data_IF_435413569686
#
_entry.id   IF_435413569686
#
_cell.length_a   1.000
_cell.length_b   1.000
_cell.length_c   1.000
_cell.angle_alpha   90.00
_cell.angle_beta   90.00
_cell.angle_gamma   90.00
#
_symmetry.space_group_name_H-M   'P 1'
#
loop_
_entity.id
_entity.type
_entity.pdbx_description
1 polymer ?
#
# COMPACT_ATOMS: atom_id res chain seq x y z
N UNK A 1 40.26 -19.75 0.94
CA UNK A 1 39.51 -18.82 0.72
C UNK A 1 38.53 -20.03 0.01
N UNK A 2 36.88 -19.91 0.89
CA UNK A 2 35.95 -20.71 0.59
C UNK A 2 35.29 -20.47 -0.32
N UNK A 3 34.71 -20.90 -1.41
CA UNK A 3 33.71 -20.47 -2.81
C UNK A 3 32.68 -21.86 -2.60
N UNK A 4 31.23 -21.44 -3.19
CA UNK A 4 30.39 -22.62 -3.35
C UNK A 4 29.53 -21.97 -4.19
N UNK A 5 29.06 -23.16 -5.15
CA UNK A 5 28.28 -22.70 -6.15
C UNK A 5 26.16 -22.83 -5.96
N UNK A 6 25.66 -22.02 -6.18
CA UNK A 6 24.64 -22.06 -6.35
C UNK A 6 23.92 -23.50 -7.82
N UNK A 7 24.24 -24.55 -7.30
CA UNK A 7 24.30 -25.60 -8.38
C UNK A 7 23.21 -26.38 -8.45
N UNK A 8 21.69 -25.87 -8.10
CA UNK A 8 20.51 -26.83 -7.99
C UNK A 8 19.99 -26.70 -9.07
N UNK A 9 20.10 -25.78 -9.80
CA UNK A 9 19.48 -25.18 -11.04
C UNK A 9 20.58 -24.64 -11.83
N UNK A 10 20.50 -24.49 -13.54
CA UNK A 10 21.25 -23.76 -14.53
C UNK A 10 20.76 -22.31 -14.21
N UNK A 11 21.07 -21.24 -13.20
CA UNK A 11 20.06 -20.08 -13.05
C UNK A 11 21.58 -19.16 -12.52
N UNK A 12 21.64 -17.86 -13.18
CA UNK A 12 22.79 -16.93 -12.61
C UNK A 12 21.95 -16.26 -11.13
N UNK A 13 22.78 -16.05 -10.19
CA UNK A 13 22.39 -15.17 -8.90
C UNK A 13 22.35 -14.19 -9.20
N UNK A 14 21.58 -13.46 -8.82
CA UNK A 14 20.67 -11.76 -8.88
C UNK A 14 21.52 -10.96 -7.63
N UNK A 15 20.49 -11.52 -6.42
CA UNK A 15 20.81 -11.03 -5.60
C UNK A 15 20.88 -11.77 -4.44
N UNK A 16 21.64 -11.70 -2.98
CA UNK A 16 21.98 -12.18 -1.72
C UNK A 16 21.26 -11.56 -0.75
N UNK A 17 20.39 -12.08 0.03
CA UNK A 17 20.25 -11.36 0.94
C UNK A 17 19.96 -12.48 2.84
N UNK A 18 20.22 -11.82 3.49
CA UNK A 18 20.86 -12.78 4.71
C UNK A 18 19.35 -12.41 5.65
N UNK A 19 18.71 -13.17 6.41
CA UNK A 19 17.65 -13.13 7.25
C UNK A 19 17.51 -14.16 8.33
N UNK A 20 18.04 -13.68 9.58
CA UNK A 20 18.83 -14.90 10.62
C UNK A 20 19.44 -15.51 10.17
N UNK A 21 19.23 -16.71 10.65
CA UNK A 21 20.60 -17.84 10.21
C UNK A 21 20.86 -17.66 8.77
N UNK A 22 19.83 -17.52 7.97
CA UNK A 22 19.40 -18.13 6.56
C UNK A 22 20.13 -17.23 5.49
N UNK A 23 20.60 -17.46 4.60
CA UNK A 23 21.35 -17.11 3.45
C UNK A 23 20.28 -16.81 2.03
N UNK A 24 19.99 -16.39 1.78
CA UNK A 24 18.93 -16.47 0.64
C UNK A 24 19.55 -16.04 -0.49
N UNK A 25 20.40 -16.95 -1.87
CA UNK A 25 20.64 -16.87 -2.72
C UNK A 25 19.67 -16.52 -4.38
N UNK A 26 18.97 -15.87 -4.53
CA UNK A 26 18.15 -15.57 -5.55
C UNK A 26 18.74 -15.58 -7.07
N UNK A 27 18.05 -16.48 -7.66
CA UNK A 27 18.57 -16.55 -8.94
C UNK A 27 17.40 -16.56 -9.97
N UNK A 28 17.17 -16.32 -11.17
CA UNK A 28 16.21 -15.72 -12.35
C UNK A 28 14.96 -16.29 -12.58
N UNK A 29 15.31 -17.43 -11.66
CA UNK A 29 14.06 -18.73 -11.73
C UNK A 29 13.90 -19.98 -9.91
N UNK A 30 15.30 -19.23 -9.36
CA UNK A 30 15.09 -20.06 -8.42
C UNK A 30 15.41 -19.35 -7.14
N UNK A 31 15.18 -19.86 -6.27
CA UNK A 31 15.87 -19.49 -4.87
C UNK A 31 16.71 -20.38 -3.96
N UNK A 32 17.89 -20.52 -3.57
CA UNK A 32 18.47 -21.07 -2.69
C UNK A 32 18.60 -20.81 -1.31
N UNK A 33 18.20 -21.47 -0.46
CA UNK A 33 18.59 -21.23 0.84
C UNK A 33 19.56 -22.28 1.64
N UNK A 34 20.83 -21.19 2.10
CA UNK A 34 21.48 -22.00 3.04
C UNK A 34 21.43 -21.66 4.37
N UNK A 35 22.23 -22.11 5.00
CA UNK A 35 22.45 -22.34 6.51
C UNK A 35 23.66 -22.49 7.22
N UNK A 36 24.54 -21.83 8.01
CA UNK A 36 25.70 -22.14 8.44
C UNK A 36 25.90 -23.68 9.34
N UNK A 37 26.35 -24.43 9.24
CA UNK A 37 26.53 -25.77 9.83
C UNK A 37 27.31 -25.15 11.16
N UNK A 38 26.91 -26.06 11.92
CA UNK A 38 27.35 -26.07 13.55
C UNK A 38 28.97 -26.79 13.49
N UNK A 39 29.99 -26.45 14.08
CA UNK A 39 31.13 -26.72 14.57
C UNK A 39 32.22 -25.88 14.22
N UNK A 40 33.31 -26.02 14.64
CA UNK A 40 34.77 -25.29 13.92
C UNK A 40 34.64 -24.98 12.98
N UNK A 41 34.50 -25.88 11.81
CA UNK A 41 35.18 -26.39 10.77
C UNK A 41 33.52 -26.20 10.14
N UNK A 42 32.92 -24.60 10.25
CA UNK A 42 30.80 -24.50 9.78
C UNK A 42 31.33 -23.95 8.50
N UNK A 43 31.10 -24.80 7.57
CA UNK A 43 30.77 -24.68 6.11
C UNK A 43 29.24 -24.18 5.98
N UNK A 44 28.88 -23.20 5.11
CA UNK A 44 27.65 -22.89 4.39
C UNK A 44 27.11 -24.25 3.86
N UNK A 45 25.82 -25.06 4.22
CA UNK A 45 25.45 -26.15 3.70
C UNK A 45 24.04 -25.55 3.17
N UNK A 46 23.72 -25.83 1.63
CA UNK A 46 22.21 -25.90 1.38
C UNK A 46 21.14 -26.86 2.08
N UNK A 47 19.80 -25.95 2.32
CA UNK A 47 18.84 -26.66 2.79
C UNK A 47 18.25 -27.70 1.51
N UNK A 48 17.91 -28.72 1.69
CA UNK A 48 17.81 -29.78 0.49
C UNK A 48 16.29 -29.94 0.29
N UNK A 49 15.09 -28.74 0.90
CA UNK A 49 13.50 -28.65 0.76
C UNK A 49 13.50 -27.53 -0.23
N UNK A 50 14.60 -26.96 -0.68
CA UNK A 50 14.05 -25.12 -1.15
C UNK A 50 14.39 -25.19 -2.78
N UNK A 51 14.28 -26.31 -3.47
CA UNK A 51 14.31 -25.95 -4.68
C UNK A 51 12.77 -26.13 -5.40
N UNK A 52 12.66 -24.92 -4.81
CA UNK A 52 11.10 -24.31 -5.34
C UNK A 52 11.37 -23.65 -6.74
N UNK A 53 11.36 -24.46 -7.66
CA UNK A 53 12.25 -24.57 -8.98
C UNK A 53 11.01 -23.22 -9.93
N UNK A 54 10.36 -22.13 -8.90
CA UNK A 54 9.31 -21.26 -9.51
C UNK A 54 9.38 -20.28 -8.30
N UNK A 55 10.34 -19.56 -8.25
CA UNK A 55 10.20 -18.49 -7.26
C UNK A 55 10.89 -17.66 -7.45
N UNK A 56 11.61 -17.48 -8.33
CA UNK A 56 12.51 -16.62 -8.82
C UNK A 56 12.73 -15.22 -8.78
N UNK A 57 13.70 -14.34 -9.08
CA UNK A 57 13.86 -12.65 -8.61
C UNK A 57 13.44 -12.21 -9.71
N UNK A 58 12.34 -11.30 -9.96
CA UNK A 58 12.11 -10.86 -11.29
C UNK A 58 13.23 -9.11 -11.13
N UNK A 59 13.11 -8.40 -10.04
CA UNK A 59 13.50 -6.84 -9.77
C UNK A 59 14.35 -7.60 -8.98
N UNK A 60 15.71 -7.17 -8.57
CA UNK A 60 17.03 -7.52 -6.79
C UNK A 60 16.70 -6.12 -6.89
N UNK A 61 16.25 -5.04 -6.35
CA UNK A 61 15.75 -4.04 -5.81
C UNK A 61 14.62 -4.26 -5.46
N UNK A 62 13.75 -5.46 -5.39
CA UNK A 62 12.69 -5.24 -4.86
C UNK A 62 12.61 -6.36 -3.42
N UNK A 63 13.84 -6.24 -3.33
CA UNK A 63 14.12 -7.41 -1.84
C UNK A 63 14.42 -6.47 -0.49
N UNK A 64 13.37 -6.56 0.86
CA UNK A 64 12.63 -6.26 1.74
C UNK A 64 13.05 -6.92 2.63
N UNK A 65 13.31 -6.98 3.39
CA UNK A 65 12.98 -7.43 5.11
C UNK A 65 12.13 -6.54 5.71
N UNK A 66 11.29 -7.47 6.49
CA UNK A 66 10.31 -6.83 7.18
C UNK A 66 9.76 -7.82 7.86
N UNK A 67 9.85 -7.42 9.81
CA UNK A 67 10.06 -7.85 10.84
C UNK A 67 11.20 -9.28 10.38
N UNK A 68 10.70 -10.24 10.21
CA UNK A 68 11.48 -11.87 10.52
C UNK A 68 10.95 -12.34 8.90
N UNK A 69 10.36 -11.83 8.18
CA UNK A 69 10.33 -11.70 6.33
C UNK A 69 10.64 -11.31 5.31
N UNK A 70 10.95 -12.06 4.51
CA UNK A 70 11.47 -11.34 3.84
C UNK A 70 10.56 -11.00 2.64
N UNK A 71 10.27 -10.38 1.72
CA UNK A 71 9.57 -9.65 0.59
C UNK A 71 9.94 -8.86 -0.47
N UNK A 72 9.94 -9.80 -1.97
CA UNK A 72 10.57 -9.72 -3.09
C UNK A 72 8.95 -9.53 -4.77
N UNK A 73 9.85 -9.13 -5.46
CA UNK A 73 8.63 -9.28 -6.43
C UNK A 73 9.69 -10.63 -7.41
N UNK A 74 8.74 -11.76 -7.57
CA UNK A 74 8.74 -12.71 -8.10
C UNK A 74 8.10 -13.09 -9.46
N UNK A 75 8.32 -14.28 -9.60
CA UNK A 75 7.66 -15.14 -10.94
C UNK A 75 7.34 -16.41 -10.08
N UNK A 76 6.62 -17.21 -10.73
CA UNK A 76 6.33 -18.48 -10.59
C UNK A 76 5.55 -19.74 -11.54
N UNK A 77 5.44 -20.97 -11.42
CA UNK A 77 5.03 -21.81 -12.60
C UNK A 77 3.56 -21.41 -12.88
N UNK A 78 2.68 -20.99 -11.96
CA UNK A 78 1.45 -20.32 -11.52
C UNK A 78 1.22 -19.08 -12.51
N UNK A 79 2.04 -17.66 -12.38
CA UNK A 79 1.86 -16.82 -12.71
C UNK A 79 3.20 -15.65 -12.91
N UNK A 80 2.90 -14.78 -13.91
CA UNK A 80 3.95 -14.54 -14.88
C UNK A 80 4.74 -13.24 -13.69
N UNK A 81 4.47 -12.72 -12.81
CA UNK A 81 4.83 -11.74 -11.46
C UNK A 81 4.05 -11.84 -10.42
N UNK A 82 4.31 -11.66 -9.40
CA UNK A 82 3.94 -11.25 -7.87
C UNK A 82 4.76 -11.30 -6.95
N UNK A 83 3.86 -10.53 -6.05
CA UNK A 83 4.88 -10.47 -4.90
C UNK A 83 4.88 -11.58 -3.94
N UNK A 84 5.68 -11.84 -3.37
CA UNK A 84 6.29 -12.90 -2.50
C UNK A 84 6.66 -12.70 -1.25
N UNK A 85 6.14 -13.70 -0.16
CA UNK A 85 6.65 -13.40 1.16
C UNK A 85 7.48 -14.68 1.40
N UNK A 86 8.79 -14.24 2.13
CA UNK A 86 9.33 -15.69 2.74
C UNK A 86 9.63 -15.94 4.23
N UNK A 87 9.25 -17.20 4.60
CA UNK A 87 9.03 -16.99 6.12
C UNK A 87 9.86 -18.65 6.41
N UNK A 88 10.86 -17.86 6.75
CA UNK A 88 12.03 -19.31 7.01
C UNK A 88 12.48 -19.78 5.15
N UNK A 89 11.64 -21.37 5.34
CA UNK A 89 11.26 -22.25 4.24
C UNK A 89 10.06 -22.15 3.57
N UNK A 90 8.79 -21.42 4.25
CA UNK A 90 8.35 -21.59 3.28
C UNK A 90 7.46 -19.91 2.49
N UNK A 91 7.23 -19.79 1.60
CA UNK A 91 6.70 -19.10 0.29
C UNK A 91 5.32 -18.95 -0.05
N UNK A 92 5.00 -17.84 0.31
CA UNK A 92 3.62 -17.77 0.04
C UNK A 92 3.36 -16.42 -1.06
N UNK A 93 3.01 -16.28 -2.23
CA UNK A 93 2.12 -15.09 -2.69
C UNK A 93 1.48 -14.23 -2.47
N UNK A 94 1.52 -13.16 -1.97
CA UNK A 94 0.91 -11.86 -1.24
C UNK A 94 -0.14 -10.85 -2.58
N UNK A 95 0.69 -11.12 -3.52
CA UNK A 95 -0.49 -9.74 -4.30
C UNK A 95 -1.72 -10.85 -4.79
N UNK A 96 -2.44 -10.06 -4.84
CA UNK A 96 -3.62 -10.18 -5.71
C UNK A 96 -3.36 -9.97 -7.18
N UNK A 97 -4.79 -10.80 -8.14
CA UNK A 97 -4.65 -10.67 -9.49
C UNK A 97 -4.71 -9.31 -9.92
N UNK A 98 -5.67 -8.79 -9.20
CA UNK A 98 -5.73 -6.76 -9.73
C UNK A 98 -4.22 -6.28 -10.00
N UNK A 99 -3.32 -6.63 -8.72
CA UNK A 99 -1.84 -6.27 -8.53
C UNK A 99 -0.89 -7.04 -9.58
N UNK A 100 -1.22 -8.16 -9.72
CA UNK A 100 -0.29 -8.88 -10.86
C UNK A 100 -0.53 -8.36 -12.30
N UNK A 101 -1.62 -7.90 -12.47
CA UNK A 101 -2.01 -7.29 -13.42
C UNK A 101 -1.44 -6.06 -13.85
N UNK A 102 -0.94 -5.44 -12.62
CA UNK A 102 -0.13 -3.90 -12.78
C UNK A 102 0.78 -4.35 -12.69
N UNK A 103 1.68 -5.40 -12.26
CA UNK A 103 3.07 -6.04 -12.05
C UNK A 103 3.27 -6.02 -13.91
N UNK A 104 2.60 -6.85 -14.71
CA UNK A 104 2.69 -7.68 -16.06
C UNK A 104 3.48 -6.41 -16.92
N UNK A 105 2.66 -4.90 -16.52
CA UNK A 105 2.99 -3.78 -17.37
C UNK A 105 4.67 -2.89 -16.91
N UNK A 106 4.69 -3.01 -15.47
CA UNK A 106 5.93 -2.80 -15.32
C UNK A 106 7.10 -3.65 -15.60
N UNK A 107 7.53 -3.01 -16.68
CA UNK A 107 9.31 -3.58 -17.35
C UNK A 107 10.10 -3.60 -16.96
N UNK A 108 11.35 -4.39 -17.28
CA UNK A 108 12.34 -4.86 -16.61
C UNK A 108 12.71 -5.18 -14.84
N UNK A 109 13.39 -4.61 -15.05
CA UNK A 109 14.22 -5.06 -13.37
C UNK A 109 14.18 -3.79 -12.62
N UNK A 110 13.34 -2.36 -12.74
CA UNK A 110 12.92 -1.04 -12.28
C UNK A 110 12.35 -1.33 -10.97
N UNK A 111 11.72 -2.11 -10.36
CA UNK A 111 10.34 -2.19 -9.29
C UNK A 111 11.82 -2.38 -7.92
N UNK A 112 11.30 -1.22 -7.02
CA UNK A 112 12.53 -0.99 -6.13
C UNK A 112 11.38 -1.49 -4.84
N UNK A 113 12.13 -1.52 -3.71
CA UNK A 113 11.44 -1.89 -2.54
C UNK A 113 12.19 -1.52 -1.18
N UNK A 114 11.59 -1.19 -0.35
CA UNK A 114 12.17 -1.15 1.50
C UNK A 114 10.64 -1.26 2.40
N UNK A 115 11.28 -1.26 3.35
CA UNK A 115 10.31 -1.84 4.29
C UNK A 115 10.53 -0.86 5.69
N UNK A 116 9.49 -0.57 6.36
CA UNK A 116 9.31 0.34 8.04
C UNK A 116 8.51 -0.59 8.74
N UNK A 117 8.71 -0.28 9.80
CA UNK A 117 7.94 -0.47 11.33
C UNK A 117 7.56 0.67 11.70
N UNK A 118 6.09 0.93 12.08
CA UNK A 118 5.29 2.34 12.55
C UNK A 118 4.31 1.78 13.31
N UNK A 119 4.21 2.20 14.93
CA UNK A 119 3.10 1.78 15.51
C UNK A 119 3.47 -0.08 15.59
N UNK A 120 2.31 -0.50 15.79
CA UNK A 120 2.19 -2.19 15.74
C UNK A 120 2.54 -2.68 14.48
N UNK A 121 2.91 -2.36 13.51
CA UNK A 121 2.60 -2.15 11.69
C UNK A 121 4.03 -2.45 11.03
N UNK A 122 4.59 -3.28 10.15
CA UNK A 122 5.21 -3.23 9.32
C UNK A 122 4.78 -3.41 8.34
N UNK A 123 5.27 -2.55 7.20
CA UNK A 123 5.06 -1.96 6.06
C UNK A 123 6.47 -2.45 4.83
N UNK A 124 5.97 -3.43 3.89
CA UNK A 124 6.61 -3.67 2.47
C UNK A 124 6.30 -2.44 1.62
N UNK A 125 7.01 -2.29 1.15
CA UNK A 125 6.59 -0.61 0.17
C UNK A 125 7.23 -1.26 -1.30
N UNK A 126 6.71 -0.98 -2.44
CA UNK A 126 6.87 -1.25 -3.45
C UNK A 126 6.85 -0.37 -4.33
N UNK A 127 7.67 0.28 -4.94
CA UNK A 127 7.92 1.05 -5.80
C UNK A 127 7.78 0.49 -7.47
N UNK A 128 6.84 0.81 -8.24
CA UNK A 128 7.31 0.56 -10.03
C UNK A 128 7.22 2.03 -10.60
N UNK A 129 8.63 1.50 -10.95
CA UNK A 129 9.24 3.28 -11.58
C UNK A 129 8.57 3.64 -12.98
N UNK A 130 8.68 2.10 -13.34
CA UNK A 130 7.94 2.82 -14.84
C UNK A 130 6.40 2.92 -15.12
N UNK A 131 5.72 2.81 -14.06
CA UNK A 131 4.31 3.25 -13.67
C UNK A 131 3.93 4.41 -13.05
N UNK A 132 5.19 4.84 -12.33
CA UNK A 132 4.90 5.43 -11.81
C UNK A 132 3.94 5.64 -10.02
N UNK A 133 4.25 4.37 -9.51
CA UNK A 133 2.90 3.90 -8.77
C UNK A 133 3.87 3.05 -7.27
N UNK A 134 3.28 3.30 -6.07
CA UNK A 134 3.80 3.05 -4.89
C UNK A 134 2.77 2.14 -4.39
N UNK A 135 2.78 0.97 -4.07
CA UNK A 135 1.82 -0.02 -2.94
C UNK A 135 2.54 -0.42 -1.87
N UNK A 136 2.36 -0.27 -0.95
CA UNK A 136 2.46 -1.26 0.32
C UNK A 136 1.62 -1.77 1.14
N UNK A 137 2.40 -3.07 1.06
CA UNK A 137 1.28 -4.10 1.61
C UNK A 137 1.60 -3.94 3.60
N UNK A 138 0.78 -4.12 4.32
CA UNK A 138 0.82 -4.33 5.32
C UNK A 138 0.51 -5.78 6.10
N UNK A 139 1.44 -5.76 6.59
CA UNK A 139 1.78 -7.62 7.17
C UNK A 139 0.36 -7.84 8.19
N UNK A 140 0.47 -6.85 9.07
CA UNK A 140 -0.90 -7.04 9.90
C UNK A 140 -2.34 -7.38 9.97
N UNK A 141 -2.30 -6.27 8.85
CA UNK A 141 -3.91 -6.31 7.99
C UNK A 141 -3.78 -7.02 6.86
N UNK A 142 -2.82 -7.35 6.00
CA UNK A 142 -2.49 -8.45 5.06
C UNK A 142 -3.26 -7.54 3.99
N UNK A 143 -3.48 -6.40 3.66
CA UNK A 143 -3.98 -5.68 2.59
C UNK A 143 -3.19 -4.51 1.95
N UNK A 144 -3.45 -4.31 0.54
CA UNK A 144 -2.52 -3.91 -0.10
C UNK A 144 -3.15 -2.54 -0.30
N UNK A 145 -2.40 -1.22 -0.25
CA UNK A 145 -2.83 0.38 -0.16
C UNK A 145 -2.14 0.81 -1.36
N UNK A 146 -2.13 2.05 -1.89
CA UNK A 146 -1.44 2.84 -2.23
C UNK A 146 -0.87 4.15 -1.77
N UNK A 147 0.28 4.63 -1.86
CA UNK A 147 0.83 5.70 -0.90
C UNK A 147 1.12 6.43 -2.60
N UNK A 148 0.84 8.13 -2.71
CA UNK A 148 1.05 8.84 -3.83
C UNK A 148 1.63 9.94 -2.69
N UNK A 149 2.53 10.70 -3.60
CA UNK A 149 2.83 12.16 -3.93
C UNK A 149 1.90 13.12 -4.62
N UNK A 150 1.96 14.59 -4.74
CA UNK A 150 1.33 15.10 -5.46
C UNK A 150 2.00 15.91 -6.22
N UNK A 151 2.07 16.35 -7.53
CA UNK A 151 2.71 17.53 -7.87
C UNK A 151 2.20 18.64 -7.96
N UNK A 152 3.27 19.65 -6.82
CA UNK A 152 2.95 21.08 -6.83
C UNK A 152 2.59 22.06 -7.84
N UNK A 153 2.50 21.77 -8.51
CA UNK A 153 2.22 22.86 -9.35
C UNK A 153 0.86 22.50 -10.31
N UNK A 154 0.51 20.72 -10.30
CA UNK A 154 -0.85 20.63 -10.79
C UNK A 154 -1.63 19.91 -10.20
N UNK A 155 -1.05 19.61 -8.68
CA UNK A 155 -1.70 19.06 -7.80
C UNK A 155 -2.12 17.13 -8.37
N UNK A 156 -1.37 16.87 -9.39
CA UNK A 156 -1.66 15.18 -9.46
C UNK A 156 -1.39 14.60 -8.82
N UNK A 157 -1.59 13.42 -8.69
CA UNK A 157 -0.95 12.02 -7.91
C UNK A 157 0.27 11.54 -8.94
N UNK A 158 1.06 11.49 -8.07
CA UNK A 158 1.87 10.68 -8.75
C UNK A 158 2.69 9.39 -7.60
N UNK A 159 3.68 8.93 -7.88
CA UNK A 159 4.56 7.96 -7.26
C UNK A 159 4.99 8.59 -5.81
N UNK A 160 4.85 7.96 -4.90
CA UNK A 160 5.70 8.40 -3.16
C UNK A 160 6.66 8.69 -3.31
N UNK A 161 7.36 9.92 -3.23
CA UNK A 161 8.61 10.74 -3.36
C UNK A 161 9.44 9.99 -2.41
N UNK A 162 9.47 9.07 -1.37
CA UNK A 162 10.37 8.44 -0.76
C UNK A 162 11.20 7.66 -1.16
N UNK A 163 12.51 8.12 -1.02
CA UNK A 163 12.94 6.71 -1.27
C UNK A 163 13.29 5.62 -0.65
N UNK A 164 13.16 5.79 0.64
CA UNK A 164 13.79 4.83 1.79
C UNK A 164 12.72 5.65 3.47
N UNK A 165 12.81 4.72 4.29
CA UNK A 165 12.63 5.35 5.51
C UNK A 165 13.83 4.66 6.56
N UNK A 166 14.06 5.31 6.94
CA UNK A 166 14.99 5.19 8.49
C UNK A 166 14.65 5.49 9.88
N UNK A 167 14.64 5.17 10.88
CA UNK A 167 14.36 5.35 11.86
C UNK A 167 15.91 5.53 12.84
N UNK A 168 15.72 7.25 13.07
CA UNK A 168 16.95 7.63 13.79
C UNK A 168 16.74 8.58 14.59
N UNK A 169 17.38 8.52 16.11
CA UNK A 169 17.04 9.35 17.04
C UNK A 169 15.49 9.23 17.24
N UNK A 170 15.02 8.43 17.38
CA UNK A 170 13.23 8.66 18.02
C UNK A 170 12.57 9.44 17.02
N UNK A 171 13.17 9.27 15.80
CA UNK A 171 11.66 9.74 14.47
C UNK A 171 12.62 8.60 13.12
N UNK A 172 11.33 9.12 12.63
CA UNK A 172 11.40 8.35 10.77
C UNK A 172 12.27 9.35 10.09
N UNK A 173 12.72 9.55 9.29
CA UNK A 173 13.71 10.12 8.09
C UNK A 173 13.67 9.27 6.99
N UNK A 174 12.64 10.03 6.31
CA UNK A 174 12.71 9.64 4.82
C UNK A 174 13.58 10.65 3.87
N UNK A 175 14.58 9.88 2.81
CA UNK A 175 15.07 10.52 2.02
C UNK A 175 14.31 10.80 0.86
N UNK A 176 13.66 11.59 0.07
CA UNK A 176 12.73 11.89 -1.30
C UNK A 176 14.03 11.94 -2.54
N UNK A 177 13.20 12.03 -3.90
CA UNK A 177 14.21 11.72 -4.85
C UNK A 177 14.63 13.21 -5.21
N UNK A 178 13.81 14.97 -4.18
CA UNK A 178 14.53 15.89 -4.71
C UNK A 178 15.63 16.46 -3.48
N UNK A 179 15.96 15.26 -3.26
CA UNK A 179 17.50 15.28 -2.49
C UNK A 179 17.28 16.05 -1.41
N UNK A 180 16.04 16.47 -0.62
CA UNK A 180 15.45 16.62 1.29
C UNK A 180 15.50 15.30 1.30
N UNK A 181 15.94 15.59 3.32
CA UNK A 181 15.33 14.43 4.18
C UNK A 181 14.22 15.55 5.06
N UNK A 182 12.70 14.51 4.74
CA UNK A 182 11.76 14.49 5.48
C UNK A 182 12.11 13.89 7.12
N UNK A 183 10.77 14.62 7.59
CA UNK A 183 10.40 13.65 8.81
C UNK A 183 9.24 12.91 8.44
N UNK A 184 8.75 11.65 8.70
CA UNK A 184 7.72 10.80 8.69
C UNK A 184 7.08 10.67 9.97
N UNK A 185 5.41 11.56 10.25
CA UNK A 185 5.32 10.93 11.59
C UNK A 185 3.46 10.86 11.20
N UNK A 186 2.86 10.31 11.76
CA UNK A 186 1.75 10.55 12.17
C UNK A 186 0.63 11.65 12.39
N UNK A 187 1.16 12.80 12.83
CA UNK A 187 0.69 13.70 13.51
C UNK A 187 0.70 14.78 12.03
N UNK A 188 1.00 14.63 10.79
CA UNK A 188 1.27 15.52 9.87
C UNK A 188 0.10 14.87 8.82
N UNK A 189 0.02 15.92 8.33
CA UNK A 189 -0.92 15.87 7.78
C UNK A 189 -0.96 16.38 6.03
N UNK A 190 0.52 16.87 5.67
CA UNK A 190 0.15 17.71 4.74
C UNK A 190 2.06 16.61 4.32
N UNK A 191 2.21 16.94 3.20
CA UNK A 191 3.31 17.12 2.24
C UNK A 191 4.12 18.42 1.90
N UNK A 192 5.51 18.09 2.56
CA UNK A 192 6.19 19.90 2.65
C UNK A 192 6.80 19.69 1.37
N UNK A 193 7.07 20.74 0.13
CA UNK A 193 8.10 20.46 -1.06
C UNK A 193 9.57 20.93 -0.51
N UNK A 194 10.18 20.76 0.15
CA UNK A 194 11.43 21.01 1.13
C UNK A 194 11.92 22.32 0.75
N UNK A 195 12.86 22.78 -0.47
CA UNK A 195 13.00 23.82 -0.73
C UNK A 195 11.97 24.97 -1.69
N UNK A 196 11.18 24.64 -2.06
CA UNK A 196 10.24 25.47 -2.87
C UNK A 196 9.61 26.32 -1.45
N UNK A 197 9.71 27.38 -1.69
CA UNK A 197 8.97 28.79 -1.10
C UNK A 197 7.65 29.71 -1.85
N UNK A 198 6.45 29.00 -1.02
CA UNK A 198 5.78 30.04 -1.54
C UNK A 198 5.16 31.00 0.03
N UNK A 199 5.00 32.67 -0.80
CA UNK A 199 4.63 33.65 0.23
C UNK A 199 5.96 33.55 1.70
N UNK A 200 7.26 32.78 1.01
CA UNK A 200 8.45 32.94 1.95
C UNK A 200 8.10 31.99 3.12
N UNK A 201 7.32 30.67 2.47
CA UNK A 201 6.86 29.53 3.80
C UNK A 201 7.35 28.51 2.71
N UNK A 202 7.61 26.98 3.35
CA UNK A 202 8.26 25.92 2.62
C UNK A 202 6.32 25.52 1.41
N UNK A 203 6.06 25.20 0.74
CA UNK A 203 4.81 24.99 -0.25
C UNK A 203 4.84 23.80 0.59
N UNK A 204 3.36 23.35 0.89
CA UNK A 204 3.25 22.26 1.54
C UNK A 204 1.50 22.31 0.53
N UNK A 205 1.48 20.74 0.51
CA UNK A 205 0.18 20.33 -0.05
C UNK A 205 -0.72 19.61 0.93
N UNK A 206 -1.89 19.25 1.05
CA UNK A 206 -2.60 18.75 2.07
C UNK A 206 -2.99 17.11 2.03
N UNK A 207 -2.35 16.40 2.57
CA UNK A 207 -2.79 14.76 2.24
C UNK A 207 -3.86 14.48 2.03
N UNK A 208 -4.18 13.90 0.55
CA UNK A 208 -5.17 13.35 0.35
C UNK A 208 -5.29 11.75 0.41
N UNK A 209 -6.96 11.41 1.37
CA UNK A 209 -6.74 9.77 1.62
C UNK A 209 -8.29 9.58 1.07
N UNK A 210 -8.16 8.32 0.35
CA UNK A 210 -9.45 7.73 -0.44
C UNK A 210 -9.81 6.07 0.05
N UNK A 211 -10.39 6.12 0.36
CA UNK A 211 -11.06 5.05 0.48
C UNK A 211 -12.22 4.75 0.33
N UNK A 212 -12.07 3.14 -1.27
CA UNK A 212 -12.77 2.87 -1.82
C UNK A 212 -13.05 1.57 -1.23
N UNK A 213 -14.86 1.35 -1.42
CA UNK A 213 -15.44 -0.16 -1.05
C UNK A 213 -15.19 -1.03 -2.15
N UNK A 214 -15.74 -2.02 -2.14
CA UNK A 214 -16.09 -3.12 -2.65
C UNK A 214 -17.23 -3.28 -3.56
N UNK A 215 -17.51 -3.66 -4.92
CA UNK A 215 -18.88 -3.13 -5.60
C UNK A 215 -19.57 -3.89 -4.64
N UNK A 216 -21.09 -3.08 -4.76
CA UNK A 216 -21.93 -3.01 -4.07
C UNK A 216 -22.96 -3.92 -5.00
N UNK A 217 -23.68 -4.79 -5.30
CA UNK A 217 -24.82 -5.98 -6.02
C UNK A 217 -25.84 -5.86 -4.74
N UNK A 218 -27.26 -6.28 -5.44
CA UNK A 218 -28.05 -6.70 -4.84
C UNK A 218 -28.75 -7.97 -5.62
N UNK A 219 -28.56 -9.09 -5.79
CA UNK A 219 -28.78 -10.39 -6.66
C UNK A 219 -29.06 -9.91 -8.15
N UNK A 220 -28.34 -8.82 -8.45
CA UNK A 220 -28.52 -8.66 -10.07
C UNK A 220 -29.94 -7.45 -10.09
N UNK A 221 -30.05 -7.49 -9.32
CA UNK A 221 -31.92 -6.38 -9.71
C UNK A 221 -31.06 -5.31 -9.07
N UNK A 222 -31.70 -4.29 -9.75
CA UNK A 222 -31.59 -3.21 -9.26
C UNK A 222 -32.10 -2.49 -7.83
N UNK A 223 -32.13 -1.42 -7.74
CA UNK A 223 -31.94 -0.79 -5.99
C UNK A 223 -32.25 0.44 -6.15
N UNK A 224 -32.77 1.18 -5.26
CA UNK A 224 -32.17 2.67 -4.80
C UNK A 224 -31.26 2.91 -3.29
N UNK A 225 -30.09 3.99 -3.71
CA UNK A 225 -29.35 3.25 -2.57
C UNK A 225 -29.56 4.41 -2.03
N UNK A 226 -30.34 4.62 -0.71
CA UNK A 226 -31.12 6.18 0.09
C UNK A 226 -30.23 6.44 0.69
N UNK A 227 -29.59 5.82 1.76
CA UNK A 227 -28.61 6.05 2.75
C UNK A 227 -27.11 5.67 2.90
N UNK A 228 -26.14 6.38 2.86
CA UNK A 228 -25.29 5.98 3.62
C UNK A 228 -24.92 6.47 4.78
N UNK A 229 -24.36 5.87 5.66
CA UNK A 229 -24.35 6.38 7.04
C UNK A 229 -22.79 5.88 7.46
N UNK A 230 -21.63 6.98 7.60
CA UNK A 230 -20.57 6.45 8.13
C UNK A 230 -20.33 7.51 9.64
N UNK A 231 -19.68 6.51 10.27
CA UNK A 231 -18.95 6.57 11.45
C UNK A 231 -17.60 6.49 12.15
N UNK A 232 -17.23 7.59 12.58
CA UNK A 232 -15.44 8.09 12.29
C UNK A 232 -15.46 8.80 13.85
N UNK A 233 -14.37 8.51 14.75
CA UNK A 233 -14.30 9.38 15.32
C UNK A 233 -13.84 10.97 15.13
N UNK A 234 -14.41 11.49 15.24
CA UNK A 234 -15.19 12.65 15.49
C UNK A 234 -15.22 14.00 16.46
N UNK A 235 -15.39 15.83 16.16
CA UNK A 235 -14.93 16.15 17.40
C UNK A 235 -13.79 16.41 18.39
N UNK A 236 -12.52 15.85 17.60
CA UNK A 236 -11.23 15.81 18.82
C UNK A 236 -10.20 16.87 18.15
N UNK A 237 -10.95 18.07 17.04
CA UNK A 237 -9.94 19.03 16.02
C UNK A 237 -9.19 19.38 16.82
N UNK A 238 -8.17 20.00 17.03
CA UNK A 238 -6.99 20.94 17.80
C UNK A 238 -8.11 22.50 17.82
N UNK A 239 -8.49 22.82 16.35
CA UNK A 239 -8.79 23.86 16.01
C UNK A 239 -10.49 23.94 16.19
N UNK A 240 -11.16 24.70 17.33
CA UNK A 240 -12.15 25.08 17.06
C UNK A 240 -13.11 25.65 15.96
N UNK A 241 -12.61 25.97 15.08
CA UNK A 241 -13.05 26.72 14.07
C UNK A 241 -13.26 25.73 12.51
N UNK A 242 -12.59 24.83 12.74
CA UNK A 242 -12.53 23.86 11.99
C UNK A 242 -13.88 22.80 11.84
N UNK A 243 -14.50 22.98 10.91
CA UNK A 243 -15.48 21.83 10.28
C UNK A 243 -15.14 21.14 8.81
N UNK A 244 -14.82 19.88 9.05
CA UNK A 244 -13.89 18.95 7.90
C UNK A 244 -15.14 18.75 7.28
N UNK A 245 -15.04 18.14 6.16
CA UNK A 245 -15.90 17.94 5.23
C UNK A 245 -15.77 16.21 4.94
N UNK A 246 -16.19 14.95 5.02
CA UNK A 246 -16.10 13.71 4.26
C UNK A 246 -16.60 13.93 2.72
N UNK A 247 -15.97 13.33 2.02
CA UNK A 247 -16.15 13.35 0.51
C UNK A 247 -16.80 12.21 0.32
N UNK A 248 -17.62 11.95 -0.60
CA UNK A 248 -18.43 10.44 -1.45
C UNK A 248 -18.29 10.96 -2.96
N UNK A 249 -17.51 10.06 -3.55
CA UNK A 249 -18.49 9.36 -4.78
C UNK A 249 -19.09 8.24 -5.06
N UNK A 250 -19.40 8.04 -6.13
CA UNK A 250 -20.25 6.79 -6.95
C UNK A 250 -20.18 6.70 -7.91
N UNK A 251 -19.44 5.24 -8.19
CA UNK A 251 -19.34 5.09 -9.41
C UNK A 251 -20.44 3.95 -9.57
N UNK A 252 -21.05 3.87 -10.80
CA UNK A 252 -21.99 2.66 -11.56
C UNK A 252 -21.50 1.84 -12.36
N UNK A 253 -20.12 2.24 -12.57
CA UNK A 253 -19.73 0.79 -13.68
C UNK A 253 -18.00 0.52 -13.36
N UNK A 254 -17.98 -0.15 -12.02
CA UNK A 254 -17.28 -1.11 -11.22
C UNK A 254 -15.84 0.19 -10.78
N UNK A 255 -16.20 1.23 -10.90
CA UNK A 255 -15.16 2.37 -10.64
C UNK A 255 -14.33 3.42 -11.67
N UNK A 256 -14.88 2.68 -12.77
CA UNK A 256 -14.39 3.03 -14.38
C UNK A 256 -14.67 5.11 -14.33
N UNK A 257 -15.64 5.18 -14.08
CA UNK A 257 -16.35 6.80 -13.82
C UNK A 257 -16.72 6.81 -12.62
N UNK A 258 -16.60 8.22 -12.61
CA UNK A 258 -16.87 8.70 -10.78
C UNK A 258 -18.34 9.99 -11.34
N UNK A 259 -18.93 9.52 -10.40
CA UNK A 259 -20.53 10.80 -10.21
C UNK A 259 -20.06 11.93 -9.40
N UNK A 260 -20.98 13.51 -9.15
CA UNK A 260 -20.62 14.38 -9.05
C UNK A 260 -20.43 14.17 -7.42
N UNK A 261 -19.01 14.96 -6.74
CA UNK A 261 -19.08 14.84 -5.56
C UNK A 261 -19.99 15.63 -4.21
N UNK A 262 -20.10 14.39 -3.17
CA UNK A 262 -20.99 14.78 -2.44
C UNK A 262 -20.41 15.44 -0.89
N UNK A 263 -20.88 16.24 -0.47
CA UNK A 263 -20.08 16.45 1.19
C UNK A 263 -21.09 16.20 1.60
N UNK A 264 -20.54 15.98 3.03
CA UNK A 264 -20.78 15.69 4.32
C UNK A 264 -19.95 16.33 5.55
N UNK A 265 -20.54 17.04 6.59
CA UNK A 265 -19.58 17.93 7.70
C UNK A 265 -19.72 16.96 8.47
N UNK A 266 -18.17 16.74 9.08
CA UNK A 266 -17.94 15.78 9.46
C UNK A 266 -17.95 16.55 11.21
N UNK A 267 -19.25 17.27 11.97
CA UNK A 267 -19.24 18.03 13.12
C UNK A 267 -17.97 19.14 13.29
N UNK A 268 -18.51 19.59 14.31
CA UNK A 268 -17.44 21.12 15.02
C UNK A 268 -16.64 19.97 16.77
N UNK A 269 -15.26 20.37 16.79
CA UNK A 269 -14.85 20.59 18.03
C UNK A 269 -15.75 20.12 19.15
N UNK A 270 -15.54 19.18 19.97
CA UNK A 270 -16.73 18.58 20.75
C UNK A 270 -17.90 17.85 20.46
N UNK A 271 -18.12 17.79 19.24
CA UNK A 271 -19.12 17.20 18.81
C UNK A 271 -18.77 15.46 18.45
N UNK A 272 -18.76 14.97 19.34
CA UNK A 272 -18.55 13.48 19.46
C UNK A 272 -19.06 12.41 19.23
N UNK A 273 -20.36 12.72 18.92
CA UNK A 273 -21.71 11.91 18.49
C UNK A 273 -22.13 12.10 17.29
N UNK A 274 -21.48 12.78 16.46
CA UNK A 274 -21.91 13.30 14.67
C UNK A 274 -22.04 12.06 13.76
N UNK A 275 -22.90 12.07 13.22
CA UNK A 275 -23.01 10.88 12.40
C UNK A 275 -23.42 11.53 11.14
N UNK A 276 -21.94 11.09 10.42
CA UNK A 276 -22.08 11.52 8.99
C UNK A 276 -22.81 10.85 7.99
N UNK A 277 -23.70 11.74 7.06
CA UNK A 277 -24.85 10.88 6.02
C UNK A 277 -24.80 11.20 4.58
N UNK A 278 -24.97 10.67 3.81
CA UNK A 278 -25.17 11.10 2.47
C UNK A 278 -26.62 10.42 2.04
N UNK A 279 -27.19 11.47 1.65
CA UNK A 279 -28.79 10.94 0.57
C UNK A 279 -28.96 10.93 -0.02
N UNK A 280 -29.56 10.07 -1.00
CA UNK A 280 -30.09 9.87 -2.37
C UNK A 280 -29.20 9.87 -3.21
N UNK A 281 -28.32 8.59 -3.09
CA UNK A 281 -26.98 7.76 -4.04
C UNK A 281 -27.68 7.45 -5.13
N UNK A 282 -29.17 7.38 -5.51
CA UNK A 282 -29.60 7.24 -6.90
C UNK A 282 -29.86 5.64 -7.27
N UNK A 283 -30.60 5.39 -7.81
CA UNK A 283 -30.68 4.34 -8.66
C UNK A 283 -29.69 2.82 -9.62
N UNK A 284 -29.19 1.93 -8.79
CA UNK A 284 -27.98 1.25 -8.87
C UNK A 284 -28.28 -0.10 -9.77
N UNK A 285 -27.85 -0.79 -10.43
CA UNK A 285 -27.52 -2.34 -10.73
C UNK A 285 -26.53 -2.87 -9.72
N UNK A 286 -25.18 -2.09 -10.10
CA UNK A 286 -23.90 -2.10 -9.01
C UNK A 286 -23.46 -0.79 -9.26
N UNK A 287 -22.79 -0.65 -7.44
CA UNK A 287 -22.03 1.05 -7.52
C UNK A 287 -20.72 0.56 -6.76
N UNK A 288 -19.77 1.30 -6.47
CA UNK A 288 -18.66 1.54 -5.96
C UNK A 288 -18.52 2.85 -5.24
N UNK A 289 -18.45 2.63 -3.67
CA UNK A 289 -18.32 3.96 -3.01
C UNK A 289 -16.73 4.67 -2.57
N UNK A 290 -16.48 5.81 -3.12
CA UNK A 290 -14.98 5.97 -3.01
C UNK A 290 -15.50 7.58 -1.68
N UNK A 291 -14.97 7.38 -0.42
CA UNK A 291 -14.83 8.02 0.29
C UNK A 291 -13.25 9.24 0.63
N UNK A 292 -13.54 10.25 -0.03
CA UNK A 292 -12.27 11.30 0.10
C UNK A 292 -12.22 12.14 1.55
N UNK A 293 -10.95 12.02 2.40
CA UNK A 293 -10.62 13.15 3.04
C UNK A 293 -9.17 13.97 2.46
N UNK A 294 -9.56 15.24 3.20
CA UNK A 294 -8.17 16.07 2.76
C UNK A 294 -7.99 17.30 3.63
N UNK A 295 -8.72 17.33 4.77
CA UNK A 295 -8.51 17.95 6.24
C UNK A 295 -7.42 17.52 6.80
N UNK A 296 -6.74 18.37 7.45
CA UNK A 296 -4.97 18.58 8.16
C UNK A 296 -5.71 18.04 9.82
N UNK A 297 -6.72 16.60 9.08
CA UNK A 297 -6.34 16.01 10.97
C UNK A 297 -6.18 14.99 10.51
N UNK A 298 -6.78 13.84 11.70
CA UNK A 298 -6.99 12.49 11.51
C UNK A 298 -8.35 12.19 11.06
N UNK A 299 -8.34 10.71 10.20
CA UNK A 299 -9.20 10.66 10.03
C UNK A 299 -9.20 9.25 10.47
N UNK A 300 -10.40 8.40 11.29
CA UNK A 300 -10.21 6.79 11.70
C UNK A 300 -11.73 6.72 11.43
N UNK A 301 -12.36 5.86 10.59
CA UNK A 301 -13.37 5.52 10.13
C UNK A 301 -13.45 4.33 11.16
N UNK A 302 -14.79 4.05 11.69
CA UNK A 302 -14.88 2.71 12.98
C UNK A 302 -16.11 1.96 12.16
N UNK A 303 -17.36 2.77 11.10
CA UNK A 303 -18.18 1.84 11.06
C UNK A 303 -18.98 3.03 9.70
N UNK A 304 -19.76 1.17 8.85
CA UNK A 304 -20.53 2.16 7.96
C UNK A 304 -21.72 1.44 7.73
N UNK A 305 -23.25 2.38 7.40
CA UNK A 305 -23.80 1.41 7.45
C UNK A 305 -24.42 2.05 6.17
N UNK A 306 -25.36 0.94 5.66
CA UNK A 306 -26.47 1.70 3.95
C UNK A 306 -27.51 0.95 4.39
N UNK A 307 -28.54 1.99 4.16
CA UNK A 307 -30.22 1.89 3.65
C UNK A 307 -30.29 1.84 2.16
N UNK A 308 -30.56 0.67 1.69
CA UNK A 308 -31.44 0.49 0.02
C UNK A 308 -32.58 -0.09 0.43
N UNK A 309 -33.38 0.23 -0.75
CA UNK A 309 -34.76 -0.17 -1.27
C UNK A 309 -35.05 -0.90 -2.35
N UNK A 310 -35.49 -1.89 -2.06
CA UNK A 310 -35.47 -2.45 -3.20
C UNK A 310 -36.54 -1.85 -4.37
N UNK A 311 -36.51 -1.89 -5.76
CA UNK A 311 -37.12 -1.56 -6.91
C UNK A 311 -37.74 -2.67 -7.07
N UNK A 312 -39.23 -2.65 -6.55
CA UNK A 312 -40.67 -3.33 -7.05
C UNK A 312 -40.36 -2.98 -8.82
N UNK A 313 -40.24 -3.93 -9.98
CA UNK A 313 -40.29 -3.77 -11.01
C UNK A 313 -41.77 -4.07 -11.36
N UNK A 314 -42.58 -2.49 -11.77
CA UNK A 314 -44.08 -2.80 -12.12
C UNK A 314 -43.73 -3.37 -13.51
N UNK A 315 -44.04 -4.52 -13.49
CA UNK A 315 -44.62 -5.96 -14.66
C UNK A 315 -45.63 -4.99 -15.51
#
# INVERSE_FOLDING_TARGET
>A
QQYFNAESSADNVRAIEAVGANLYLFGYKTVEIWQRGSGEDSTWQRQSYTTNASNGLQAPDSIAVCGSNLYYLGSGESYAKGVLMVAGQQYSKISEDWLDDKLLQETGDSAYAFAYAQGSHNFYVLQLQNLQETWVYDTETKEWHQRVSRVLETGEETQWRAADIVWFKGQFLVPCNDGCIYKHSEDYYSEDYGTVLVDGHVASLPMIRHRQGAVLVNDEKPFIFDELAVEANVGTWADYDLQPDLLLEVSKDGGNTWGAVRHAKMGKTGQYSHRIRFFKLGYNRLCVLRLTYSHPTSLELTACSQRISATTALI
#
